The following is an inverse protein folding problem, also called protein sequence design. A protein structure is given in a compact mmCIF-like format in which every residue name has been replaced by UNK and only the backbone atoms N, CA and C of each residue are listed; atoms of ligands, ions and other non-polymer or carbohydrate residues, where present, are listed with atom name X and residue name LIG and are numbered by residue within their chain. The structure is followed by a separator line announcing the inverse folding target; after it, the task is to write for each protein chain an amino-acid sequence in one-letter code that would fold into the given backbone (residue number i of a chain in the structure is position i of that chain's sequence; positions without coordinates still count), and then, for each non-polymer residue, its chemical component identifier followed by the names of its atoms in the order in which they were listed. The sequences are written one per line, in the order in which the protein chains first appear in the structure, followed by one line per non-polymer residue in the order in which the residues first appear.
data_IF_822025658121
#
_entry.id   IF_822025658121
#
_cell.length_a   1.000
_cell.length_b   1.000
_cell.length_c   1.000
_cell.angle_alpha   90.00
_cell.angle_beta   90.00
_cell.angle_gamma   90.00
#
_symmetry.space_group_name_H-M   'P 1'
#
loop_
_entity.id
_entity.type
_entity.pdbx_description
1 polymer ?
#
# COMPACT_ATOMS: atom_id res chain seq x y z
N UNK A 1 14.61 -23.37 4.61
CA UNK A 1 13.55 -22.33 5.50
C UNK A 1 13.58 -21.25 5.50
N UNK A 2 12.40 -20.34 5.52
CA UNK A 2 12.01 -18.77 5.34
C UNK A 2 12.69 -18.04 6.68
N UNK A 3 13.82 -17.56 6.21
CA UNK A 3 13.90 -16.80 7.37
C UNK A 3 13.49 -15.63 7.96
N UNK A 4 13.36 -16.09 9.51
CA UNK A 4 12.69 -15.34 10.44
C UNK A 4 13.13 -13.69 10.58
N UNK A 5 12.78 -12.50 9.34
CA UNK A 5 13.01 -11.59 9.58
C UNK A 5 12.40 -10.57 11.04
N UNK A 6 13.33 -9.43 11.34
CA UNK A 6 13.23 -8.86 12.38
C UNK A 6 11.73 -7.64 12.60
N UNK A 7 11.30 -7.34 13.08
CA UNK A 7 10.43 -6.14 12.80
C UNK A 7 11.01 -4.97 12.58
N UNK A 8 12.21 -4.38 12.70
CA UNK A 8 12.90 -3.62 11.89
C UNK A 8 13.59 -3.79 10.66
N UNK A 9 13.76 -5.34 10.08
CA UNK A 9 13.59 -5.33 8.74
C UNK A 9 12.59 -5.24 7.74
N UNK A 10 11.29 -5.83 8.28
CA UNK A 10 9.94 -5.88 7.69
C UNK A 10 9.84 -4.46 7.37
N UNK A 11 10.02 -3.05 8.75
CA UNK A 11 9.75 -1.61 8.14
C UNK A 11 10.76 -0.96 7.13
N UNK A 12 12.18 -1.46 7.14
CA UNK A 12 12.90 -0.82 6.35
C UNK A 12 12.58 -1.27 5.26
N UNK A 13 11.89 -2.57 4.75
CA UNK A 13 11.23 -3.40 3.83
C UNK A 13 10.07 -2.54 2.96
N UNK A 14 9.32 -2.39 4.23
CA UNK A 14 8.26 -1.36 3.74
C UNK A 14 8.58 0.06 3.16
N UNK A 15 9.83 0.81 3.91
CA UNK A 15 10.17 1.92 3.48
C UNK A 15 10.56 1.69 1.74
N UNK A 16 11.25 0.51 1.61
CA UNK A 16 12.33 0.36 0.33
C UNK A 16 10.88 0.58 -0.99
N UNK A 17 10.05 0.06 -0.28
CA UNK A 17 8.30 -0.09 -0.88
C UNK A 17 7.83 1.06 -1.54
N UNK A 18 8.05 1.84 -0.68
CA UNK A 18 7.24 2.80 -0.36
C UNK A 18 8.01 4.32 -0.97
N UNK A 19 9.40 3.82 -1.25
CA UNK A 19 10.08 5.32 -1.69
C UNK A 19 9.86 5.61 -3.19
N UNK A 20 10.03 7.31 -3.01
CA UNK A 20 9.38 7.45 -4.10
C UNK A 20 10.34 8.09 -5.16
N UNK A 21 11.60 7.83 -5.07
CA UNK A 21 13.17 8.66 -5.48
C UNK A 21 14.09 7.24 -5.12
N UNK A 22 15.07 7.64 -6.08
CA UNK A 22 16.19 6.62 -5.85
C UNK A 22 17.15 6.99 -4.96
N UNK A 23 16.93 8.38 -3.85
CA UNK A 23 17.94 8.74 -3.00
C UNK A 23 16.97 7.05 -1.74
N UNK A 24 15.45 7.82 -1.61
CA UNK A 24 15.10 7.08 -0.45
C UNK A 24 15.26 5.26 -0.63
N UNK A 25 15.58 4.73 -2.24
CA UNK A 25 15.53 3.68 -2.50
C UNK A 25 16.93 3.00 -2.19
N UNK A 26 17.58 4.28 -2.29
CA UNK A 26 19.36 3.93 -1.92
C UNK A 26 19.37 4.07 -0.15
N UNK A 27 18.80 4.53 0.50
CA UNK A 27 19.19 4.62 1.69
C UNK A 27 18.16 3.65 2.33
N UNK A 28 17.33 3.04 1.93
CA UNK A 28 15.99 1.64 2.33
C UNK A 28 16.96 0.64 2.51
N UNK A 29 17.14 0.46 0.96
CA UNK A 29 17.91 -0.64 0.50
C UNK A 29 19.30 -1.13 1.71
N UNK A 30 19.91 0.69 1.92
CA UNK A 30 21.52 0.01 2.81
C UNK A 30 20.76 -0.25 3.98
N UNK A 31 20.15 0.27 4.69
CA UNK A 31 19.24 -0.09 5.78
C UNK A 31 18.95 -1.40 6.23
N UNK A 32 17.83 -2.24 5.05
CA UNK A 32 18.10 -3.61 4.97
C UNK A 32 19.14 -4.67 4.83
N UNK A 33 20.31 -4.01 4.12
CA UNK A 33 21.64 -5.01 4.47
C UNK A 33 22.61 -4.75 5.67
N UNK A 34 22.12 -3.45 6.68
CA UNK A 34 22.56 -3.76 7.72
C UNK A 34 21.83 -4.33 8.95
N UNK A 35 20.36 -4.47 8.18
CA UNK A 35 19.23 -5.63 9.07
C UNK A 35 19.12 -6.89 9.41
N UNK A 36 19.13 -7.18 7.85
CA UNK A 36 19.29 -8.93 7.17
C UNK A 36 20.24 -9.63 7.85
N UNK A 37 19.93 -10.97 8.60
CA UNK A 37 20.73 -11.78 9.04
C UNK A 37 21.35 -12.37 8.50
N UNK A 38 22.98 -12.55 8.82
CA UNK A 38 24.05 -13.49 7.92
C UNK A 38 24.34 -14.16 7.84
N UNK A 39 23.37 -15.48 7.66
CA UNK A 39 23.77 -16.80 7.49
C UNK A 39 23.31 -17.33 5.87
N UNK A 40 23.69 -18.35 5.65
CA UNK A 40 23.61 -19.13 4.61
C UNK A 40 21.77 -19.51 4.00
N UNK A 41 21.05 -19.44 4.66
CA UNK A 41 19.44 -18.81 4.47
C UNK A 41 19.37 -17.75 3.76
N UNK A 42 20.09 -16.59 3.78
CA UNK A 42 19.93 -15.33 3.26
C UNK A 42 20.89 -15.02 2.37
N UNK A 43 22.07 -15.80 2.33
CA UNK A 43 22.97 -15.67 0.98
C UNK A 43 22.31 -15.06 -0.35
N UNK A 44 21.50 -15.54 -0.99
CA UNK A 44 20.77 -14.79 -2.05
C UNK A 44 20.40 -13.64 -2.14
N UNK A 45 19.39 -13.40 -1.03
CA UNK A 45 18.65 -12.05 -1.01
C UNK A 45 19.75 -11.15 -0.81
N UNK A 46 20.70 -11.45 -0.40
CA UNK A 46 22.03 -10.79 0.57
C UNK A 46 22.72 -10.13 -1.07
N UNK A 47 22.87 -11.05 -2.18
CA UNK A 47 23.45 -10.55 -3.45
C UNK A 47 22.17 -10.12 -4.29
N UNK A 48 21.12 -10.54 -4.06
CA UNK A 48 19.83 -9.33 -4.35
C UNK A 48 20.01 -8.00 -3.74
N UNK A 49 19.78 -7.51 -2.89
CA UNK A 49 19.52 -6.51 -2.48
C UNK A 49 20.99 -5.66 -2.47
N UNK A 50 21.94 -6.06 -2.86
CA UNK A 50 23.44 -5.69 -3.41
C UNK A 50 23.05 -5.10 -4.83
N UNK A 51 22.84 -5.95 -5.77
CA UNK A 51 22.73 -5.45 -7.28
C UNK A 51 21.67 -4.55 -7.46
N UNK A 52 20.66 -4.20 -6.47
CA UNK A 52 19.66 -3.51 -6.57
C UNK A 52 19.76 -2.23 -5.65
N UNK A 53 21.17 -1.96 -4.82
CA UNK A 53 21.49 -0.82 -4.38
C UNK A 53 22.64 -0.29 -4.99
N UNK A 54 23.32 -1.01 -6.31
CA UNK A 54 24.18 -0.52 -7.41
C UNK A 54 23.05 -0.05 -8.38
N UNK A 55 21.87 -0.67 -8.48
CA UNK A 55 20.98 -0.07 -9.68
C UNK A 55 20.73 1.06 -9.36
N UNK A 56 20.12 1.43 -7.89
CA UNK A 56 19.66 2.52 -7.66
C UNK A 56 20.35 3.60 -7.16
N UNK A 57 21.85 3.29 -7.17
CA UNK A 57 22.79 4.51 -6.98
C UNK A 57 23.57 4.83 -8.20
N UNK A 58 23.39 4.29 -9.18
CA UNK A 58 23.13 4.53 -10.94
C UNK A 58 21.99 5.35 -11.22
N UNK A 59 20.95 5.06 -10.58
CA UNK A 59 20.07 6.15 -11.19
C UNK A 59 19.71 7.15 -9.90
N UNK A 60 19.99 7.21 -8.71
CA UNK A 60 20.56 8.29 -8.18
C UNK A 60 21.40 9.28 -9.04
N UNK A 61 22.52 8.73 -9.52
CA UNK A 61 23.40 9.27 -10.01
C UNK A 61 23.25 10.37 -11.66
N UNK A 62 21.76 9.72 -11.85
CA UNK A 62 21.32 9.91 -13.21
C UNK A 62 20.57 10.95 -12.37
N UNK A 63 19.56 10.81 -11.67
CA UNK A 63 18.35 11.91 -11.30
C UNK A 63 19.34 13.30 -10.71
N UNK A 64 20.32 13.04 -10.04
CA UNK A 64 21.31 14.20 -9.72
C UNK A 64 21.89 14.83 -10.61
N UNK A 65 22.09 14.69 -12.15
CA UNK A 65 22.92 15.28 -13.72
C UNK A 65 21.63 15.73 -14.48
N UNK A 66 20.48 15.13 -14.22
CA UNK A 66 19.05 15.34 -15.17
C UNK A 66 18.23 16.05 -15.01
N UNK A 67 18.46 17.16 -13.89
CA UNK A 67 17.89 18.14 -13.33
C UNK A 67 16.92 18.78 -13.77
N UNK A 68 16.54 19.15 -14.70
CA UNK A 68 15.54 19.53 -15.48
C UNK A 68 14.33 18.87 -16.45
N UNK A 69 14.45 17.33 -16.50
CA UNK A 69 13.53 17.33 -17.58
C UNK A 69 12.85 15.96 -17.37
N UNK A 70 12.22 15.05 -16.15
CA UNK A 70 11.30 14.16 -15.38
C UNK A 70 10.56 14.63 -14.59
N UNK A 71 9.25 14.72 -15.11
CA UNK A 71 7.77 15.15 -14.88
C UNK A 71 7.72 13.59 -13.60
N UNK A 72 8.38 14.03 -12.34
CA UNK A 72 8.12 12.74 -11.73
C UNK A 72 6.59 13.39 -10.83
N UNK A 73 5.67 12.16 -10.55
CA UNK A 73 4.53 12.21 -10.18
C UNK A 73 5.22 11.91 -8.22
N UNK A 74 5.16 13.86 -7.65
CA UNK A 74 5.81 13.47 -6.39
C UNK A 74 4.49 13.37 -5.35
N UNK A 75 3.79 12.77 -4.81
CA UNK A 75 2.85 13.04 -3.80
C UNK A 75 3.43 12.24 -2.48
N UNK A 76 3.23 13.82 -1.75
CA UNK A 76 3.91 13.16 -0.17
C UNK A 76 2.82 12.08 0.27
N UNK A 77 3.18 11.22 1.10
CA UNK A 77 2.33 10.54 1.97
C UNK A 77 1.74 10.89 2.49
N UNK A 78 -0.05 10.75 2.75
CA UNK A 78 -0.87 10.95 3.44
C UNK A 78 -1.38 9.86 3.69
N UNK A 79 -2.19 9.96 5.35
CA UNK A 79 -2.90 9.09 5.93
C UNK A 79 -2.44 7.68 6.44
N UNK A 80 -3.13 6.56 6.39
CA UNK A 80 -2.87 5.63 7.02
C UNK A 80 -2.32 4.72 5.93
N UNK A 81 -2.60 5.06 4.40
CA UNK A 81 -2.29 4.33 3.26
C UNK A 81 -2.39 5.45 1.83
N UNK A 82 -1.32 4.84 1.07
CA UNK A 82 -1.88 5.20 -0.40
C UNK A 82 -2.11 4.17 -1.27
N UNK A 83 -2.97 4.37 -1.69
CA UNK A 83 -3.94 3.25 -2.66
C UNK A 83 -4.18 4.39 -3.80
N UNK A 84 -3.78 3.82 -5.63
CA UNK A 84 -3.81 3.72 -6.51
C UNK A 84 -4.50 3.40 -7.65
N UNK A 85 -5.68 4.02 -8.09
CA UNK A 85 -6.91 3.57 -8.67
C UNK A 85 -5.97 3.22 -10.32
N UNK A 86 -6.16 1.86 -11.26
CA UNK A 86 -5.48 1.68 -11.94
C UNK A 86 -6.73 0.84 -13.14
N UNK A 87 -6.16 0.73 -14.56
CA UNK A 87 -7.27 0.38 -15.32
C UNK A 87 -6.96 0.77 -16.86
N UNK A 88 -7.69 0.45 -17.67
CA UNK A 88 -8.11 0.59 -19.16
C UNK A 88 -8.88 2.22 -18.90
N UNK A 89 -9.39 2.60 -20.14
CA UNK A 89 -9.64 4.27 -20.47
C UNK A 89 -11.48 3.46 -20.03
N UNK A 90 -11.84 4.73 -19.79
CA UNK A 90 -13.18 4.82 -19.03
C UNK A 90 -13.66 3.69 -18.02
N UNK A 91 -12.96 2.88 -17.75
CA UNK A 91 -13.39 1.99 -16.46
C UNK A 91 -13.85 2.52 -14.97
N UNK A 92 -14.47 3.70 -14.90
CA UNK A 92 -14.85 4.69 -13.96
C UNK A 92 -13.48 5.07 -12.82
N UNK A 93 -12.46 5.23 -13.29
CA UNK A 93 -11.37 5.34 -12.68
C UNK A 93 -11.65 6.76 -11.73
N UNK A 94 -11.74 8.08 -12.43
CA UNK A 94 -12.25 9.05 -11.74
C UNK A 94 -13.65 9.37 -11.07
N UNK A 95 -14.53 8.71 -11.90
CA UNK A 95 -15.55 8.25 -10.73
C UNK A 95 -15.37 7.83 -9.40
N UNK A 96 -14.58 6.69 -9.38
CA UNK A 96 -14.27 5.94 -7.95
C UNK A 96 -13.85 6.65 -7.23
N UNK A 97 -12.85 7.73 -7.89
CA UNK A 97 -11.77 8.52 -6.79
C UNK A 97 -13.26 9.37 -6.28
N UNK A 98 -14.05 10.24 -7.09
CA UNK A 98 -15.03 11.07 -6.44
C UNK A 98 -16.28 10.51 -5.72
N UNK A 99 -16.14 9.40 -5.84
CA UNK A 99 -17.44 9.03 -5.05
C UNK A 99 -16.69 8.58 -3.65
N UNK A 100 -15.60 7.85 -3.85
CA UNK A 100 -14.76 7.50 -2.50
C UNK A 100 -14.09 8.65 -1.45
N UNK A 101 -14.08 10.25 -2.00
CA UNK A 101 -13.60 11.19 -1.90
C UNK A 101 -14.38 12.22 -1.25
N UNK A 102 -14.43 12.62 -0.33
CA UNK A 102 -15.39 14.15 0.23
C UNK A 102 -15.03 15.50 -0.87
N UNK A 103 -13.87 15.04 -1.59
CA UNK A 103 -13.08 16.31 -2.07
C UNK A 103 -14.03 16.88 -3.50
N UNK A 104 -13.94 17.75 -4.17
CA UNK A 104 -13.87 18.31 -5.15
C UNK A 104 -12.49 18.15 -5.54
N UNK A 105 -11.94 17.65 -6.56
CA UNK A 105 -10.43 17.56 -7.14
C UNK A 105 -10.27 18.90 -7.28
N UNK A 106 -9.20 19.34 -6.14
CA UNK A 106 -8.56 20.68 -6.38
C UNK A 106 -7.92 20.91 -7.66
N UNK A 107 -8.55 21.32 -8.59
CA UNK A 107 -7.70 21.40 -10.07
C UNK A 107 -6.63 22.12 -9.96
N UNK A 108 -5.31 21.86 -9.79
CA UNK A 108 -4.49 22.51 -9.92
C UNK A 108 -4.31 23.23 -11.24
N UNK A 109 -4.24 24.45 -11.14
CA UNK A 109 -4.46 25.80 -12.54
C UNK A 109 -3.06 25.10 -13.53
N UNK A 110 -2.98 23.99 -14.29
CA UNK A 110 -2.32 23.33 -15.37
C UNK A 110 -2.85 23.71 -16.79
N UNK A 111 -3.10 24.03 -17.77
CA UNK A 111 -3.74 24.17 -19.13
C UNK A 111 -3.46 22.85 -19.87
N UNK A 112 -4.23 22.31 -20.25
CA UNK A 112 -4.32 20.87 -21.30
C UNK A 112 -4.85 19.76 -20.31
N UNK A 113 -5.20 19.50 -18.88
CA UNK A 113 -5.14 18.01 -18.07
C UNK A 113 -6.00 17.18 -18.43
N UNK A 114 -5.62 15.90 -19.11
CA UNK A 114 -6.69 14.56 -18.69
C UNK A 114 -5.92 13.50 -18.54
N UNK A 115 -4.18 14.31 -18.46
CA UNK A 115 -3.27 13.19 -18.45
C UNK A 115 -2.48 13.14 -16.82
N UNK A 116 -2.94 13.61 -15.44
CA UNK A 116 -1.81 13.73 -14.42
C UNK A 116 -2.96 13.12 -13.40
N UNK A 117 -2.50 12.26 -12.58
CA UNK A 117 -3.00 11.44 -11.33
C UNK A 117 -3.22 12.41 -10.36
N UNK A 118 -4.50 12.41 -9.86
CA UNK A 118 -5.34 12.79 -9.08
C UNK A 118 -5.72 12.21 -7.48
N UNK A 119 -4.64 13.13 -6.62
CA UNK A 119 -4.73 12.56 -5.48
C UNK A 119 -6.23 12.60 -4.49
N UNK A 120 -7.03 12.47 -3.74
CA UNK A 120 -7.83 12.42 -2.88
C UNK A 120 -8.33 11.78 -1.81
N UNK A 121 -8.65 12.42 -0.40
CA UNK A 121 -8.77 11.67 0.78
C UNK A 121 -10.03 10.98 1.26
N UNK A 122 -9.93 10.30 1.37
CA UNK A 122 -11.11 8.97 1.27
C UNK A 122 -10.73 9.01 3.34
N UNK A 123 -11.83 9.13 3.66
CA UNK A 123 -12.42 9.03 5.14
C UNK A 123 -12.80 7.60 5.47
N UNK A 124 -12.11 6.70 6.53
CA UNK A 124 -13.37 5.86 6.48
C UNK A 124 -13.04 5.95 8.19
N UNK A 125 -14.02 5.94 8.83
CA UNK A 125 -14.00 6.38 10.20
C UNK A 125 -13.06 7.26 10.79
N UNK A 126 -12.30 6.83 11.49
CA UNK A 126 -11.71 7.93 12.36
C UNK A 126 -10.21 7.65 11.81
N UNK A 127 -9.91 7.26 10.60
CA UNK A 127 -8.38 7.00 9.20
C UNK A 127 -8.86 7.30 8.19
N UNK A 128 -7.44 8.38 7.52
CA UNK A 128 -7.97 9.43 6.27
C UNK A 128 -7.05 8.08 5.63
N UNK A 129 -7.19 7.90 4.15
CA UNK A 129 -6.38 7.36 2.92
C UNK A 129 -6.50 8.12 1.88
N UNK A 130 -5.18 7.79 1.30
CA UNK A 130 -5.17 8.75 0.02
C UNK A 130 -4.70 8.09 -1.16
N UNK A 131 -6.38 8.01 -1.83
CA UNK A 131 -6.44 7.65 -3.19
C UNK A 131 -5.86 8.70 -4.23
N UNK A 132 -5.67 7.83 -5.20
CA UNK A 132 -4.67 8.56 -6.30
C UNK A 132 -5.56 7.93 -7.64
N UNK A 133 -6.31 9.23 -8.30
CA UNK A 133 -6.41 8.11 -9.50
C UNK A 133 -5.58 8.66 -10.89
N UNK A 134 -5.34 7.60 -11.63
CA UNK A 134 -4.12 7.70 -12.41
C UNK A 134 -4.81 7.32 -13.92
N UNK A 135 -3.52 8.04 -14.54
CA UNK A 135 -4.04 8.37 -16.61
C UNK A 135 -4.03 6.50 -16.57
N UNK A 136 -5.26 6.10 -17.78
CA UNK A 136 -5.55 4.50 -18.48
C UNK A 136 -4.05 4.00 -18.73
N UNK A 137 -3.86 3.01 -18.51
CA UNK A 137 -3.20 2.24 -18.73
C UNK A 137 -3.19 1.07 -19.99
N UNK A 138 -2.07 1.75 -21.24
CA UNK A 138 -2.70 1.41 -22.64
C UNK A 138 -1.33 0.55 -23.15
N UNK A 139 -1.82 0.04 -24.03
CA UNK A 139 -0.55 -0.70 -24.89
C UNK A 139 0.96 -0.54 -24.28
N UNK A 140 0.53 1.03 -24.87
CA UNK A 140 2.12 1.54 -24.81
C UNK A 140 2.83 1.37 -23.26
N UNK A 141 1.77 0.73 -22.61
CA UNK A 141 2.08 0.37 -21.15
C UNK A 141 2.42 2.12 -19.84
N UNK A 142 2.26 1.88 -19.01
CA UNK A 142 2.35 2.79 -17.94
C UNK A 142 4.50 3.73 -18.33
N UNK A 143 4.17 4.77 -18.13
CA UNK A 143 5.27 5.41 -18.24
C UNK A 143 6.64 5.74 -16.84
N UNK A 144 7.84 5.55 -16.91
CA UNK A 144 7.94 5.59 -15.31
C UNK A 144 7.92 6.19 -13.98
N UNK A 145 7.56 6.70 -14.43
CA UNK A 145 6.85 8.15 -13.37
C UNK A 145 5.03 7.21 -12.97
N UNK A 146 4.79 7.11 -13.45
CA UNK A 146 2.74 6.42 -13.33
C UNK A 146 3.35 4.73 -12.77
N UNK A 147 4.64 4.19 -13.09
CA UNK A 147 5.02 2.76 -12.81
C UNK A 147 5.45 2.72 -11.31
N UNK A 148 6.77 4.09 -10.99
CA UNK A 148 7.05 4.23 -9.53
C UNK A 148 6.07 4.56 -8.94
N UNK A 149 5.15 5.35 -9.73
CA UNK A 149 3.26 5.75 -8.30
C UNK A 149 2.80 4.19 -8.01
N UNK A 150 2.63 3.31 -9.37
CA UNK A 150 1.96 1.93 -8.84
C UNK A 150 2.88 1.09 -7.91
N UNK A 151 4.12 1.24 -7.81
CA UNK A 151 4.88 0.37 -6.80
C UNK A 151 4.92 0.79 -5.64
N UNK A 152 5.00 2.03 -5.54
CA UNK A 152 4.75 2.67 -4.01
C UNK A 152 3.19 2.44 -3.44
N UNK A 153 2.46 2.29 -3.95
CA UNK A 153 1.20 2.24 -3.25
C UNK A 153 1.16 0.92 -2.68
N UNK A 154 0.42 1.50 -1.04
CA UNK A 154 0.36 0.39 -0.26
C UNK A 154 -0.65 -0.86 -0.82
N UNK A 155 -1.65 -0.47 -1.85
CA UNK A 155 -2.22 -1.33 -2.37
C UNK A 155 -3.50 -0.41 -3.81
N UNK A 156 -3.42 -1.42 -4.82
CA UNK A 156 -3.65 -0.72 -5.85
C UNK A 156 -5.63 -1.64 -6.55
N UNK A 157 -6.34 -0.71 -6.81
CA UNK A 157 -7.52 -0.80 -7.18
C UNK A 157 -7.42 -0.95 -8.92
N UNK A 158 -7.39 -2.67 -9.52
CA UNK A 158 -7.76 -2.89 -10.60
C UNK A 158 -9.21 -2.40 -11.10
N UNK A 159 -9.32 -1.55 -11.81
CA UNK A 159 -10.69 -1.14 -12.34
C UNK A 159 -11.16 -2.37 -13.60
N UNK A 160 -12.30 -2.72 -13.39
CA UNK A 160 -12.93 -3.86 -14.19
C UNK A 160 -14.37 -3.05 -14.70
N UNK A 161 -14.67 -2.82 -16.28
CA UNK A 161 -16.09 -2.43 -16.16
C UNK A 161 -17.05 -3.47 -16.59
N UNK A 162 -17.84 -3.43 -15.68
CA UNK A 162 -18.85 -4.92 -15.88
C UNK A 162 -20.27 -4.61 -16.98
N UNK A 163 -20.24 -3.05 -17.13
CA UNK A 163 -21.17 -3.07 -18.53
C UNK A 163 -20.38 -3.42 -20.50
N UNK A 164 -19.03 -3.08 -20.25
CA UNK A 164 -18.38 -3.34 -21.06
C UNK A 164 -17.98 -4.40 -21.95
N UNK A 165 -18.15 -4.77 -23.01
CA UNK A 165 -17.85 -5.82 -23.80
C UNK A 165 -16.45 -6.40 -23.77
N UNK A 166 -15.59 -5.09 -24.02
CA UNK A 166 -14.19 -5.08 -24.10
C UNK A 166 -13.44 -5.36 -22.85
N UNK A 167 -14.16 -5.51 -21.49
CA UNK A 167 -13.68 -5.31 -20.19
C UNK A 167 -12.51 -6.55 -19.98
N UNK A 168 -12.98 -7.80 -20.54
CA UNK A 168 -11.68 -8.79 -20.01
C UNK A 168 -10.36 -8.36 -20.60
N UNK A 169 -10.50 -8.32 -22.28
CA UNK A 169 -9.03 -8.22 -22.74
C UNK A 169 -8.52 -6.90 -22.57
N UNK A 170 -8.99 -5.32 -22.22
CA UNK A 170 -8.33 -4.47 -21.45
C UNK A 170 -8.14 -4.61 -20.42
N UNK A 171 -8.51 -4.90 -19.33
CA UNK A 171 -7.89 -5.31 -18.13
C UNK A 171 -7.06 -6.67 -17.80
N UNK A 172 -7.28 -7.32 -18.80
CA UNK A 172 -5.86 -8.55 -18.69
C UNK A 172 -4.50 -7.73 -19.88
N UNK A 173 -4.96 -6.59 -20.83
CA UNK A 173 -4.22 -5.61 -21.45
C UNK A 173 -3.10 -5.33 -20.21
N UNK A 174 -3.53 -4.63 -19.29
CA UNK A 174 -3.25 -3.47 -18.21
C UNK A 174 -2.46 -4.70 -17.13
N UNK A 175 -2.69 -5.82 -17.08
CA UNK A 175 -2.48 -6.81 -16.28
C UNK A 175 -0.67 -7.13 -16.92
N UNK A 176 -0.89 -7.53 -18.50
CA UNK A 176 0.45 -7.89 -19.18
C UNK A 176 1.42 -6.55 -18.75
N UNK A 177 0.88 -5.38 -19.27
CA UNK A 177 1.80 -4.69 -19.29
C UNK A 177 3.01 -3.99 -18.11
N UNK A 178 2.09 -4.59 -16.94
CA UNK A 178 2.62 -4.66 -15.20
C UNK A 178 3.50 -5.49 -15.35
N UNK A 179 3.15 -6.59 -15.32
CA UNK A 179 4.00 -7.86 -15.23
C UNK A 179 5.00 -7.76 -16.08
N UNK A 180 5.38 -7.12 -17.57
CA UNK A 180 6.29 -7.17 -18.04
C UNK A 180 7.50 -6.43 -17.63
N UNK A 181 7.29 -5.41 -16.80
CA UNK A 181 8.21 -4.35 -16.34
C UNK A 181 8.32 -5.24 -14.59
N UNK A 182 7.91 -6.14 -14.34
CA UNK A 182 8.18 -6.52 -13.21
C UNK A 182 7.29 -6.01 -12.44
N UNK A 183 6.24 -5.86 -12.30
CA UNK A 183 5.23 -4.90 -11.39
C UNK A 183 4.58 -6.14 -11.05
N UNK A 184 4.19 -7.10 -10.30
CA UNK A 184 2.61 -7.98 -10.40
C UNK A 184 1.66 -7.57 -9.72
N UNK A 185 0.42 -7.65 -9.91
CA UNK A 185 -1.34 -7.45 -9.11
C UNK A 185 -1.17 -8.68 -8.50
N UNK A 186 -1.45 -8.91 -7.16
CA UNK A 186 -1.78 -10.01 -6.62
C UNK A 186 -2.34 -9.40 -5.21
N UNK A 187 -2.35 -10.90 -4.71
CA UNK A 187 -3.63 -10.68 -3.14
C UNK A 187 -2.20 -10.29 -2.21
N UNK A 188 -1.05 -10.33 -2.16
CA UNK A 188 0.10 -10.05 -1.23
C UNK A 188 0.48 -8.98 -1.64
N UNK A 189 1.73 -8.34 -0.84
CA UNK A 189 2.56 -7.23 -1.50
C UNK A 189 3.78 -8.24 -1.02
N UNK A 190 5.00 -7.24 -1.35
CA UNK A 190 6.50 -7.73 -0.72
C UNK A 190 7.32 -7.92 -1.88
N UNK A 191 8.29 -8.57 -2.22
CA UNK A 191 8.99 -9.01 -2.78
C UNK A 191 9.25 -10.12 -3.53
N UNK A 192 9.19 -10.60 -4.44
CA UNK A 192 8.83 -12.26 -5.13
C UNK A 192 10.00 -13.35 -4.10
N UNK A 193 9.52 -14.16 -3.58
CA UNK A 193 10.73 -15.26 -2.90
C UNK A 193 11.28 -15.75 -4.29
N UNK A 194 11.01 -16.08 -5.21
CA UNK A 194 11.57 -16.60 -6.10
C UNK A 194 13.16 -15.51 -7.19
N UNK A 195 11.92 -14.70 -7.52
CA UNK A 195 13.13 -13.53 -8.04
C UNK A 195 12.66 -12.38 -7.12
N UNK A 196 13.56 -11.87 -6.26
CA UNK A 196 13.42 -10.93 -5.62
C UNK A 196 13.61 -9.35 -6.34
N UNK A 197 13.57 -9.56 -7.96
CA UNK A 197 13.27 -7.78 -8.59
C UNK A 197 11.69 -7.83 -9.07
N UNK A 198 11.22 -8.77 -8.76
CA UNK A 198 9.84 -8.50 -9.15
C UNK A 198 9.13 -8.12 -7.85
N UNK A 199 8.64 -6.93 -7.70
CA UNK A 199 7.69 -6.05 -6.82
C UNK A 199 5.84 -6.37 -6.99
N UNK A 200 5.52 -7.43 -5.34
CA UNK A 200 4.10 -7.43 -5.77
C UNK A 200 3.39 -6.54 -5.12
N UNK A 201 2.42 -6.27 -5.95
CA UNK A 201 0.96 -4.93 -5.34
C UNK A 201 0.27 -5.46 -4.80
N UNK A 202 0.08 -5.69 -4.07
CA UNK A 202 -1.72 -5.88 -3.43
C UNK A 202 -2.85 -5.33 -4.45
N UNK A 203 -3.64 -5.80 -4.84
CA UNK A 203 -4.51 -5.29 -5.82
C UNK A 203 -5.96 -6.48 -5.26
N UNK A 204 -6.99 -5.39 -5.17
CA UNK A 204 -8.19 -5.63 -5.05
C UNK A 204 -8.86 -5.40 -6.89
N UNK A 205 -9.48 -6.39 -7.36
CA UNK A 205 -10.34 -6.10 -8.62
C UNK A 205 -11.76 -5.48 -8.32
N UNK A 206 -11.41 -4.22 -9.44
CA UNK A 206 -13.16 -3.85 -8.42
C UNK A 206 -13.90 -3.87 -9.41
N UNK A 207 -14.99 -4.37 -9.65
CA UNK A 207 -15.80 -4.43 -11.02
C UNK A 207 -16.88 -3.41 -11.03
N UNK A 208 -17.08 -2.59 -11.58
CA UNK A 208 -18.00 -1.47 -11.50
C UNK A 208 -19.08 -1.78 -12.80
N UNK A 209 -20.46 -1.28 -12.29
CA UNK A 209 -21.38 -1.46 -13.15
C UNK A 209 -22.01 -2.88 -13.35
N UNK A 210 -21.46 -3.64 -11.76
CA UNK A 210 -21.68 -5.03 -11.72
C UNK A 210 -23.33 -5.72 -11.28
N UNK A 211 -24.25 -4.80 -11.55
CA UNK A 211 -25.45 -4.83 -11.68
C UNK A 211 -26.14 -5.26 -13.33
N UNK A 212 -25.19 -5.41 -14.14
CA UNK A 212 -25.23 -5.15 -15.95
C UNK A 212 -25.61 -7.21 -15.83
N UNK A 213 -26.60 -6.91 -16.64
CA UNK A 213 -27.25 -8.48 -16.71
C UNK A 213 -25.94 -9.27 -17.33
N UNK A 214 -24.84 -8.68 -17.86
CA UNK A 214 -24.24 -9.68 -18.45
C UNK A 214 -23.13 -9.81 -18.09
N UNK A 215 -22.86 -8.74 -17.12
CA UNK A 215 -21.89 -8.37 -15.85
C UNK A 215 -20.57 -9.86 -15.36
N UNK A 216 -21.86 -10.77 -15.00
CA UNK A 216 -21.07 -11.93 -14.68
C UNK A 216 -20.57 -13.05 -15.46
N UNK A 217 -20.81 -13.19 -17.10
CA UNK A 217 -20.36 -13.33 -18.17
C UNK A 217 -19.22 -12.86 -18.57
N UNK A 218 -18.78 -11.21 -18.41
CA UNK A 218 -17.80 -10.66 -18.50
C UNK A 218 -16.87 -11.48 -17.47
N UNK A 219 -17.13 -11.24 -16.78
CA UNK A 219 -16.34 -11.75 -15.21
C UNK A 219 -15.67 -12.96 -15.56
N UNK A 220 -16.33 -14.17 -16.30
CA UNK A 220 -15.83 -15.43 -16.16
C UNK A 220 -14.68 -15.08 -17.17
N UNK A 221 -14.80 -15.02 -18.01
CA UNK A 221 -13.92 -14.26 -19.46
C UNK A 221 -12.65 -14.15 -18.63
N UNK A 222 -12.45 -13.85 -17.73
CA UNK A 222 -10.75 -13.21 -16.84
C UNK A 222 -10.78 -14.97 -16.04
N UNK A 223 -11.61 -15.51 -15.73
CA UNK A 223 -11.61 -17.12 -14.30
C UNK A 223 -10.44 -18.07 -15.07
N UNK A 224 -9.20 -17.85 -16.36
CA UNK A 224 -8.29 -18.39 -16.47
C UNK A 224 -7.14 -18.10 -16.58
N UNK A 225 -7.18 -16.37 -16.22
CA UNK A 225 -6.35 -15.60 -15.84
C UNK A 225 -5.54 -15.49 -14.52
N UNK A 226 -4.42 -14.67 -14.38
CA UNK A 226 -3.72 -14.78 -13.23
C UNK A 226 -4.58 -13.40 -11.91
N UNK A 227 -5.85 -12.87 -12.90
CA UNK A 227 -6.35 -11.82 -12.01
C UNK A 227 -7.76 -12.96 -11.33
N UNK A 228 -8.20 -13.83 -11.88
CA UNK A 228 -8.87 -14.97 -10.97
C UNK A 228 -8.84 -15.13 -9.69
N UNK A 229 -7.13 -15.01 -9.17
CA UNK A 229 -6.76 -14.81 -7.79
C UNK A 229 -7.01 -13.47 -7.06
N UNK A 230 -7.33 -12.56 -7.97
CA UNK A 230 -7.74 -10.90 -7.02
C UNK A 230 -9.04 -11.02 -6.01
N UNK A 231 -9.17 -10.72 -5.10
CA UNK A 231 -10.47 -10.16 -4.04
C UNK A 231 -11.65 -9.35 -5.37
N UNK A 232 -12.69 -9.92 -5.58
CA UNK A 232 -13.23 -9.27 -6.56
C UNK A 232 -14.38 -8.66 -5.19
N UNK A 233 -14.39 -7.02 -5.90
CA UNK A 233 -15.38 -5.89 -4.92
C UNK A 233 -16.39 -5.59 -6.17
N UNK A 234 -17.38 -6.26 -6.48
CA UNK A 234 -18.43 -5.43 -6.85
C UNK A 234 -19.32 -4.24 -6.88
N UNK A 235 -19.11 -3.00 -7.39
CA UNK A 235 -19.56 -2.16 -6.88
C UNK A 235 -20.48 -1.19 -7.78
N UNK A 236 -21.55 -0.29 -7.33
CA UNK A 236 -23.00 0.16 -7.84
C UNK A 236 -22.39 1.35 -7.35
N UNK A 237 -21.98 2.33 -8.41
CA UNK A 237 -21.44 3.65 -7.75
C UNK A 237 -22.31 4.60 -7.41
N UNK A 238 -23.37 4.31 -7.81
CA UNK A 238 -25.24 5.27 -7.72
C UNK A 238 -25.37 4.82 -6.20
N UNK A 239 -25.30 3.25 -6.11
CA UNK A 239 -25.64 2.99 -4.78
C UNK A 239 -24.57 3.31 -3.01
N UNK A 240 -25.26 4.13 -2.19
CA UNK A 240 -24.20 4.42 -1.18
C UNK A 240 -23.59 2.84 -0.60
N UNK A 241 -24.93 1.71 -0.38
CA UNK A 241 -24.61 0.67 0.30
C UNK A 241 -23.16 0.16 -0.52
N UNK A 242 -23.59 -0.23 -1.93
CA UNK A 242 -22.44 -0.55 -2.24
C UNK A 242 -20.85 0.66 -2.22
N UNK A 243 -21.39 1.54 -2.49
CA UNK A 243 -19.71 2.33 -2.18
C UNK A 243 -18.77 2.16 -0.51
N UNK A 244 -19.76 2.10 0.67
CA UNK A 244 -19.44 1.95 1.88
C UNK A 244 -18.88 0.43 2.04
N UNK A 245 -19.03 -0.55 1.00
CA UNK A 245 -18.76 -2.13 1.21
C UNK A 245 -17.47 -1.34 0.42
N UNK A 246 -17.09 -1.14 -0.79
CA UNK A 246 -16.08 -0.54 -1.48
C UNK A 246 -14.78 0.24 -0.31
N UNK A 247 -15.46 1.14 0.04
CA UNK A 247 -14.39 1.25 1.43
C UNK A 247 -14.13 0.93 2.25
N UNK A 248 -14.78 0.16 2.68
CA UNK A 248 -14.74 -1.13 3.42
C UNK A 248 -12.73 -2.04 3.45
N UNK A 249 -13.45 -2.44 1.95
CA UNK A 249 -12.62 -3.52 1.21
C UNK A 249 -11.40 -3.10 1.05
N UNK A 250 -11.53 -1.70 0.73
CA UNK A 250 -9.99 -0.84 0.49
C UNK A 250 -9.01 -0.60 1.77
N UNK A 251 -9.77 -0.23 2.88
CA UNK A 251 -9.57 -0.09 4.36
C UNK A 251 -8.87 -1.58 4.72
N UNK A 252 -9.64 -3.01 4.62
CA UNK A 252 -9.22 -4.47 4.97
C UNK A 252 -8.31 -4.55 3.59
N UNK A 253 -7.88 -3.83 2.93
CA UNK A 253 -6.65 -4.50 2.18
C UNK A 253 -5.51 -3.69 2.21
N UNK A 254 -5.52 -2.56 3.05
CA UNK A 254 -4.34 -2.06 3.83
C UNK A 254 -3.55 -3.25 4.88
N UNK A 255 -4.69 -4.03 5.40
CA UNK A 255 -3.87 -4.61 6.26
C UNK A 255 -3.82 -3.73 7.93
N UNK A 256 -3.86 -3.26 8.35
CA UNK A 256 -3.97 -2.03 9.07
C UNK A 256 -4.45 -2.27 10.29
N UNK A 257 -4.43 -2.07 11.50
CA UNK A 257 -4.40 -2.04 13.17
C UNK A 257 -4.46 -0.66 13.56
N UNK A 258 -5.44 0.24 13.89
CA UNK A 258 -5.62 1.66 14.60
C UNK A 258 -5.61 1.02 16.21
N UNK A 259 -4.15 1.63 16.29
CA UNK A 259 -3.70 1.34 17.33
C UNK A 259 -3.87 2.79 18.51
N UNK A 260 -5.07 2.87 19.42
CA UNK A 260 -4.90 4.20 20.11
C UNK A 260 -3.97 3.90 21.21
N UNK A 261 -2.87 5.36 21.68
CA UNK A 261 -2.06 5.63 22.47
C UNK A 261 -2.06 6.56 23.45
N UNK A 262 -1.99 6.24 24.77
CA UNK A 262 -2.46 7.25 25.70
C UNK A 262 -0.69 6.96 26.53
N UNK A 263 -0.41 8.67 27.42
CA UNK A 263 0.53 8.24 28.29
C UNK A 263 0.13 7.78 29.24
N UNK A 264 1.10 7.74 30.33
CA UNK A 264 0.96 7.09 31.81
C UNK A 264 0.02 8.26 32.57
N UNK A 265 -1.03 7.73 32.77
CA UNK A 265 -2.26 9.47 33.50
C UNK A 265 -2.35 10.18 32.50
N UNK A 266 -2.54 10.29 31.57
CA UNK A 266 -3.23 10.65 30.38
C UNK A 266 -4.45 10.34 30.26
N UNK A 267 -5.12 11.01 29.51
CA UNK A 267 -6.38 10.45 28.08
C UNK A 267 -5.86 10.25 26.74
N UNK A 268 -6.57 9.13 26.15
CA UNK A 268 -5.86 8.56 24.60
C UNK A 268 -6.00 9.57 23.66
N UNK A 269 -5.01 9.93 23.00
CA UNK A 269 -4.56 10.20 21.76
C UNK A 269 -5.67 10.50 20.69
N UNK A 270 -5.91 11.41 20.55
CA UNK A 270 -7.16 12.19 19.14
C UNK A 270 -6.96 10.99 17.76
N UNK A 271 -5.89 10.70 17.62
CA UNK A 271 -5.11 10.00 16.40
C UNK A 271 -4.95 8.70 16.67
N UNK A 272 -5.24 7.36 16.06
CA UNK A 272 -4.98 6.31 16.16
C UNK A 272 -3.45 6.09 15.66
N UNK A 273 -2.57 5.18 15.84
CA UNK A 273 -1.47 5.02 15.47
C UNK A 273 -1.44 3.85 14.53
N UNK A 274 -1.42 3.59 12.94
CA UNK A 274 -1.98 2.90 12.24
C UNK A 274 -0.54 1.85 12.48
N UNK A 275 -0.77 0.54 12.37
CA UNK A 275 0.29 -0.39 12.67
C UNK A 275 -0.37 -1.60 11.13
N UNK A 276 0.64 -2.41 10.60
CA UNK A 276 0.25 -3.60 10.34
C UNK A 276 -0.34 -4.71 11.33
N UNK A 277 -1.36 -5.38 10.68
CA UNK A 277 -2.05 -6.48 11.31
C UNK A 277 -1.42 -7.37 11.06
N UNK A 278 -1.36 -7.64 13.00
CA UNK A 278 -0.33 -8.67 13.64
C UNK A 278 0.94 -8.48 14.15
N UNK A 279 0.71 -6.79 14.40
CA UNK A 279 2.34 -6.52 14.84
C UNK A 279 1.81 -6.58 16.46
N UNK A 280 2.82 -6.40 16.85
CA UNK A 280 3.19 -6.55 18.76
C UNK A 280 3.13 -4.94 19.45
N UNK A 281 3.40 -5.13 20.32
CA UNK A 281 3.63 -4.14 20.96
C UNK A 281 4.98 -3.56 20.64
N UNK A 282 5.75 -4.15 20.55
CA UNK A 282 7.12 -3.66 20.81
C UNK A 282 7.60 -2.93 18.68
N UNK A 283 6.61 -3.85 17.97
CA UNK A 283 6.57 -3.10 16.43
C UNK A 283 5.80 -2.12 16.90
N UNK A 284 4.36 -1.74 17.57
CA UNK A 284 3.72 -0.33 17.82
C UNK A 284 4.86 0.95 18.51
N UNK A 285 5.72 -0.04 19.41
CA UNK A 285 6.78 1.12 20.11
C UNK A 285 7.86 1.54 18.97
N UNK A 286 8.08 0.40 18.07
CA UNK A 286 9.12 1.20 16.92
C UNK A 286 8.15 2.14 15.58
N UNK A 287 7.06 2.37 15.56
CA UNK A 287 6.32 2.98 14.77
C UNK A 287 6.07 4.28 15.33
N UNK A 288 6.35 4.12 16.60
CA UNK A 288 5.97 5.47 16.96
C UNK A 288 7.31 6.43 17.15
N UNK A 289 8.49 5.53 18.16
CA UNK A 289 9.88 5.97 17.95
C UNK A 289 10.82 5.06 18.15
N UNK A 290 11.94 5.49 17.65
CA UNK A 290 13.16 4.22 18.31
C UNK A 290 13.61 4.68 19.76
N UNK A 291 13.43 5.64 20.41
CA UNK A 291 13.55 5.69 21.73
C UNK A 291 12.62 4.78 22.46
N UNK A 292 11.33 4.93 22.46
CA UNK A 292 10.44 4.05 22.93
C UNK A 292 10.64 2.60 22.71
N UNK A 293 10.55 2.07 21.55
CA UNK A 293 11.06 1.01 20.98
C UNK A 293 12.44 0.24 21.65
N UNK A 294 13.60 1.20 22.19
CA UNK A 294 14.60 0.68 23.00
C UNK A 294 14.42 0.44 23.77
N UNK A 295 13.40 1.55 24.69
CA UNK A 295 13.86 1.45 26.20
C UNK A 295 12.26 0.91 26.81
N UNK A 296 11.57 0.02 25.58
CA UNK A 296 10.21 -0.44 26.41
C UNK A 296 10.69 -1.16 26.82
N UNK A 297 9.97 -1.86 27.84
CA UNK A 297 9.67 -2.73 29.60
C UNK A 297 8.52 -3.52 28.85
N UNK A 298 6.97 -2.98 29.06
CA UNK A 298 6.33 -3.87 28.76
C UNK A 298 4.76 -2.41 28.71
N UNK A 299 3.87 -3.00 28.37
CA UNK A 299 2.50 -2.10 27.87
C UNK A 299 1.62 -2.28 28.57
N UNK A 300 0.15 -1.62 28.75
CA UNK A 300 -0.79 -1.93 29.83
C UNK A 300 -2.06 -1.96 28.46
N UNK A 301 -2.61 -2.19 28.47
CA UNK A 301 -3.95 -2.42 27.22
C UNK A 301 -5.09 -2.75 27.83
N UNK A 302 -6.44 -1.93 27.03
CA UNK A 302 -7.85 -2.17 27.00
C UNK A 302 -8.20 -2.43 25.90
N UNK A 303 -9.01 -3.65 25.62
CA UNK A 303 -9.56 -3.57 24.62
C UNK A 303 -11.18 -4.83 25.11
N UNK A 304 -11.45 -5.07 23.78
CA UNK A 304 -12.91 -6.08 23.93
C UNK A 304 -12.25 -7.32 23.87
N UNK A 305 -11.20 -7.68 24.08
CA UNK A 305 -10.88 -9.08 24.06
C UNK A 305 -10.18 -9.57 25.26
N UNK A 306 -9.81 -8.16 26.05
CA UNK A 306 -8.61 -8.33 27.62
C UNK A 306 -9.39 -7.22 29.16
N UNK A 307 -8.68 -7.95 29.54
CA UNK A 307 -9.06 -7.12 31.04
C UNK A 307 -8.65 -6.18 30.83
N UNK A 308 -9.08 -5.48 31.32
CA UNK A 308 -8.79 -3.61 31.26
C UNK A 308 -7.81 -3.36 32.07
N UNK A 309 -6.77 -2.74 31.70
CA UNK A 309 -5.28 -2.61 32.06
C UNK A 309 -4.53 -3.57 32.43
N UNK A 310 -4.95 -4.81 31.69
CA UNK A 310 -4.08 -5.83 31.57
C UNK A 310 -2.12 -5.53 31.33
N UNK A 311 -1.04 -5.61 32.01
CA UNK A 311 0.05 -6.03 31.96
C UNK A 311 0.58 -6.88 30.83
N UNK A 312 1.44 -6.08 30.03
CA UNK A 312 1.37 -7.34 29.16
C UNK A 312 2.74 -7.17 27.98
N UNK A 313 4.03 -8.26 27.44
CA UNK A 313 5.28 -8.28 27.16
C UNK A 313 4.91 -7.22 25.87
N UNK A 314 6.37 -7.11 25.34
CA UNK A 314 7.28 -6.78 24.11
C UNK A 314 6.31 -7.37 22.69
N UNK A 315 6.41 -8.73 22.92
CA UNK A 315 5.85 -9.62 22.02
C UNK A 315 4.31 -9.72 21.88
N UNK A 316 3.52 -9.29 22.62
CA UNK A 316 2.36 -9.30 22.97
C UNK A 316 1.31 -9.03 21.34
N UNK A 317 0.86 -9.68 20.64
CA UNK A 317 -0.09 -9.33 19.31
C UNK A 317 -1.07 -8.14 19.58
N UNK A 318 -1.11 -6.95 19.21
CA UNK A 318 -2.50 -6.40 19.05
C UNK A 318 -3.27 -6.62 18.32
N UNK A 319 -4.63 -5.73 18.62
CA UNK A 319 -5.84 -6.02 18.00
C UNK A 319 -6.19 -4.65 17.48
N UNK A 320 -7.07 -4.77 16.25
CA UNK A 320 -7.48 -3.18 15.82
C UNK A 320 -8.27 -2.77 17.00
N UNK A 321 -8.63 -1.51 17.40
CA UNK A 321 -8.71 -0.59 18.26
C UNK A 321 -8.62 -1.08 19.98
N UNK A 322 -7.33 -1.60 20.01
CA UNK A 322 -6.77 -1.41 21.37
C UNK A 322 -6.27 -0.32 21.51
N UNK A 323 -6.73 0.10 22.90
CA UNK A 323 -5.78 1.13 23.28
C UNK A 323 -4.70 0.78 24.53
N UNK A 324 -3.41 1.68 24.03
CA UNK A 324 -2.23 0.95 24.82
C UNK A 324 -1.27 2.00 25.29
N UNK A 325 -1.00 2.18 27.00
CA UNK A 325 -0.04 2.60 27.19
C UNK A 325 1.23 2.23 27.31
N UNK A 326 2.59 2.58 26.69
CA UNK A 326 3.50 1.67 26.71
C UNK A 326 4.32 2.60 27.85
N UNK A 327 5.39 1.52 28.77
CA UNK A 327 5.99 2.10 29.66
C UNK A 327 8.00 1.27 29.26
N UNK A 328 8.21 2.81 29.23
CA UNK A 328 9.70 2.30 29.23
C UNK A 328 10.37 2.76 30.23
N UNK A 329 11.84 1.86 30.48
CA UNK A 329 13.18 2.35 31.34
C UNK A 329 13.28 4.21 31.92
N UNK A 330 13.06 4.37 32.86
CA UNK A 330 13.33 6.03 32.87
C UNK A 330 14.35 6.05 32.22
N UNK A 331 15.04 6.88 31.66
CA UNK A 331 16.20 7.39 31.28
C UNK A 331 16.80 8.28 32.84
#
# INVERSE_FOLDING_TARGET
MPANLTPQYQKAERQYRRAQNAREQVDSLQLMLQLIPRHKGTEKLQADLKTRLKEARQELQREQSAAKSTNFYRFPRQGAGRVVIIGPTNSGKSRVLKELTRAEPEVAPFPFTTRIPLPGMMTWQDVDIQLIDTPAITTAGPDPSLLNLIRSADCALLMFDGSCDDAADDTVQVWRELQQRRTRLSSQEGLDEADPKILHVRTLLVVTQAAEPDCPLRCELISNTPLENLQQIRVELDDNSSVEALRAAVFAALKLMRIYTRRPGESPDAQPVDVPSGSTVEALALEIHHDIFTNLRYARLWGAAQHAGQSVGRDFPLTDGDLVELHTHKG
#
